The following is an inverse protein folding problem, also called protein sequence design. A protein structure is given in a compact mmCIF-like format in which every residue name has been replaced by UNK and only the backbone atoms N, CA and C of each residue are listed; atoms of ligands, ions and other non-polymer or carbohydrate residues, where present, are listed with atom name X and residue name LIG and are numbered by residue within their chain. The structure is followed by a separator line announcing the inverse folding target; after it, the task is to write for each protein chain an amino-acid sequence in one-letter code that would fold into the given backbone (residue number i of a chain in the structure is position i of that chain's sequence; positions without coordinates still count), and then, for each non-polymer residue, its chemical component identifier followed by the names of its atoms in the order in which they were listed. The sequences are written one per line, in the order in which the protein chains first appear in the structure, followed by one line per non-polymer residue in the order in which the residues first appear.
data_IF_092207595073
#
_entry.id   IF_092207595073
#
_cell.length_a   1.000
_cell.length_b   1.000
_cell.length_c   1.000
_cell.angle_alpha   90.00
_cell.angle_beta   90.00
_cell.angle_gamma   90.00
#
_symmetry.space_group_name_H-M   'P 1'
#
loop_
_entity.id
_entity.type
_entity.pdbx_description
1 polymer ?
#
# COMPACT_ATOMS: atom_id res chain seq x y z
N UNK A 1 -17.89 -4.92 36.67
CA UNK A 1 -18.07 -3.46 35.91
C UNK A 1 -18.53 -4.30 34.07
N UNK A 2 -19.39 -4.17 33.35
CA UNK A 2 -19.90 -4.62 32.37
C UNK A 2 -19.15 -3.35 30.94
N UNK A 3 -18.02 -3.72 30.57
CA UNK A 3 -17.71 -2.34 29.39
C UNK A 3 -18.65 -2.29 28.70
N UNK A 4 -19.38 -1.43 28.31
CA UNK A 4 -20.12 -1.29 26.98
C UNK A 4 -19.81 -1.09 25.83
N UNK A 5 -20.54 -2.11 24.95
CA UNK A 5 -20.57 -2.13 23.68
C UNK A 5 -20.70 -1.28 22.93
N UNK A 6 -19.69 -0.56 22.39
CA UNK A 6 -20.08 0.85 21.15
C UNK A 6 -20.10 0.11 19.77
N UNK A 7 -21.28 -0.03 19.66
CA UNK A 7 -21.02 -0.33 17.90
C UNK A 7 -21.05 0.77 16.99
N UNK A 8 -21.32 2.07 17.52
CA UNK A 8 -20.83 3.03 16.10
C UNK A 8 -19.68 3.76 16.05
N UNK A 9 -19.22 2.61 14.52
CA UNK A 9 -17.79 3.33 14.58
C UNK A 9 -18.01 4.42 13.56
N UNK A 10 -16.86 5.38 14.30
CA UNK A 10 -16.17 6.81 13.78
C UNK A 10 -16.00 6.21 12.15
N UNK A 11 -17.08 7.88 11.77
CA UNK A 11 -16.75 7.45 9.94
C UNK A 11 -15.40 7.64 9.59
N UNK A 12 -14.93 6.85 9.18
CA UNK A 12 -13.91 6.23 8.68
C UNK A 12 -13.15 7.33 7.41
N UNK A 13 -12.16 8.25 7.27
CA UNK A 13 -12.39 8.47 5.67
C UNK A 13 -11.66 7.59 5.11
N UNK A 14 -11.90 7.99 3.41
CA UNK A 14 -10.99 6.68 2.46
C UNK A 14 -9.81 6.22 2.54
N UNK A 15 -9.44 5.03 2.36
CA UNK A 15 -7.67 4.73 3.07
C UNK A 15 -7.26 5.50 1.77
N UNK A 16 -5.46 5.43 2.05
CA UNK A 16 -4.81 6.30 0.83
C UNK A 16 -5.00 5.44 -0.32
N UNK A 17 -4.65 5.65 -1.60
CA UNK A 17 -4.68 5.06 -2.93
C UNK A 17 -3.41 4.24 -3.04
N UNK A 18 -3.07 3.38 -3.15
CA UNK A 18 -2.25 2.90 -3.59
C UNK A 18 -2.31 1.89 -5.45
N UNK A 19 -0.84 2.04 -5.85
CA UNK A 19 -0.93 0.97 -7.24
C UNK A 19 -1.75 -0.26 -7.31
N UNK A 20 -1.86 -0.79 -6.45
CA UNK A 20 -2.77 -1.98 -6.42
C UNK A 20 -4.28 -1.95 -7.10
N UNK A 21 -4.60 -0.63 -6.15
CA UNK A 21 -6.04 -0.60 -6.51
C UNK A 21 -6.29 -0.07 -8.30
N UNK A 22 -5.07 0.34 -8.86
CA UNK A 22 -5.08 1.43 -10.17
C UNK A 22 -5.13 0.13 -11.16
N UNK A 23 -6.42 0.29 -12.36
CA UNK A 23 -5.79 -0.44 -13.42
C UNK A 23 -4.35 0.28 -14.40
N UNK A 24 -4.31 -0.37 -15.38
CA UNK A 24 -2.94 0.30 -16.25
C UNK A 24 -3.13 1.50 -16.55
N UNK A 25 -4.12 1.97 -17.05
CA UNK A 25 -4.55 3.38 -17.69
C UNK A 25 -4.29 4.41 -16.14
N UNK A 26 -4.83 3.55 -15.01
CA UNK A 26 -4.81 4.64 -13.78
C UNK A 26 -3.34 4.88 -13.44
N UNK A 27 -2.34 3.47 -13.31
CA UNK A 27 -1.79 3.61 -13.18
C UNK A 27 -0.42 4.70 -13.70
N UNK A 28 -0.12 5.00 -15.19
CA UNK A 28 0.19 5.56 -16.17
C UNK A 28 -0.02 7.04 -15.89
N UNK A 29 -1.49 7.44 -15.67
CA UNK A 29 -1.86 8.81 -15.38
C UNK A 29 -1.43 9.06 -14.10
N UNK A 30 -1.09 8.00 -13.09
CA UNK A 30 -1.04 8.21 -11.47
C UNK A 30 0.64 8.88 -11.90
N UNK A 31 1.08 8.22 -12.46
CA UNK A 31 2.97 8.50 -12.91
C UNK A 31 3.15 9.52 -13.25
N UNK A 32 2.16 10.07 -14.34
CA UNK A 32 2.12 11.35 -15.67
C UNK A 32 2.16 12.34 -14.51
N UNK A 33 1.03 12.08 -13.13
CA UNK A 33 0.81 13.30 -12.16
C UNK A 33 2.12 13.40 -11.39
N UNK A 34 3.16 12.57 -11.63
CA UNK A 34 4.64 12.53 -10.81
C UNK A 34 5.55 13.31 -11.78
N UNK A 35 5.05 14.21 -12.60
CA UNK A 35 5.90 13.98 -13.76
C UNK A 35 6.83 13.29 -14.01
N UNK A 36 6.32 12.17 -14.32
CA UNK A 36 7.69 10.89 -14.58
C UNK A 36 6.73 10.17 -15.91
N UNK A 37 7.82 9.46 -16.88
CA UNK A 37 7.60 9.05 -18.52
C UNK A 37 6.03 7.71 -17.91
N UNK A 38 5.26 7.84 -18.77
CA UNK A 38 4.12 6.85 -18.51
C UNK A 38 4.29 5.10 -18.12
N UNK A 39 5.43 5.52 -19.51
CA UNK A 39 6.49 3.42 -19.46
C UNK A 39 6.65 3.24 -17.79
N UNK A 40 7.36 4.00 -17.34
CA UNK A 40 7.15 3.79 -15.56
C UNK A 40 6.41 3.06 -14.72
N UNK A 41 4.72 3.32 -15.39
CA UNK A 41 3.81 2.28 -14.79
C UNK A 41 3.96 1.02 -15.01
N UNK A 42 4.59 0.47 -16.14
CA UNK A 42 4.32 -0.96 -16.51
C UNK A 42 6.23 -1.41 -15.91
N UNK A 43 6.69 -0.34 -15.49
CA UNK A 43 8.16 -0.99 -14.53
C UNK A 43 7.14 -1.30 -13.71
N UNK A 44 7.09 -0.60 -12.83
CA UNK A 44 6.42 -0.54 -11.47
C UNK A 44 5.04 -2.00 -11.57
N UNK A 45 4.58 -1.94 -12.54
CA UNK A 45 3.04 -3.23 -12.03
C UNK A 45 4.17 -4.46 -11.98
N UNK A 46 5.04 -4.47 -13.02
CA UNK A 46 6.52 -5.28 -13.42
C UNK A 46 7.10 -6.36 -11.89
N UNK A 47 7.84 -4.90 -11.02
CA UNK A 47 8.56 -5.36 -10.00
C UNK A 47 6.91 -5.79 -9.04
N UNK A 48 6.10 -5.27 -8.79
CA UNK A 48 4.49 -5.17 -7.78
C UNK A 48 4.19 -6.99 -8.13
N UNK A 49 3.57 -6.83 -9.35
CA UNK A 49 2.86 -8.29 -9.49
C UNK A 49 3.56 -9.20 -9.89
N UNK A 50 5.07 -9.15 -10.90
CA UNK A 50 5.78 -9.96 -11.08
C UNK A 50 6.80 -10.25 -11.06
N UNK A 51 7.46 -9.82 -9.70
CA UNK A 51 8.25 -9.99 -8.61
C UNK A 51 8.08 -9.55 -7.09
N UNK A 52 6.69 -9.30 -6.73
CA UNK A 52 6.54 -9.53 -5.21
C UNK A 52 7.22 -8.19 -4.67
N UNK A 53 8.01 -7.17 -5.54
CA UNK A 53 8.40 -6.28 -4.61
C UNK A 53 7.03 -5.19 -4.29
N UNK A 54 7.47 -4.76 -3.31
CA UNK A 54 6.45 -3.85 -2.65
C UNK A 54 7.24 -2.48 -2.33
N UNK A 55 8.70 -2.18 -2.43
CA UNK A 55 9.39 -1.16 -2.04
C UNK A 55 10.12 -0.32 -3.30
N UNK A 56 9.14 0.77 -3.21
CA UNK A 56 10.24 1.44 -5.03
C UNK A 56 11.78 1.84 -4.50
N UNK A 57 12.10 1.39 -3.52
CA UNK A 57 13.79 1.69 -3.26
C UNK A 57 14.35 0.73 -3.59
N UNK A 58 13.70 -0.47 -3.40
CA UNK A 58 14.52 -1.65 -3.90
C UNK A 58 14.26 -1.59 -5.68
N UNK A 59 13.76 -0.82 -6.43
CA UNK A 59 13.43 -1.23 -7.68
C UNK A 59 14.67 -0.61 -8.41
N UNK A 60 15.58 -1.43 -8.55
CA UNK A 60 17.11 -1.09 -9.06
C UNK A 60 16.82 0.14 -10.54
N UNK A 61 15.81 -0.58 -11.46
CA UNK A 61 15.43 0.62 -13.00
C UNK A 61 15.25 1.75 -12.49
N UNK A 62 14.71 2.01 -11.63
CA UNK A 62 13.63 3.24 -10.99
C UNK A 62 14.88 4.34 -10.77
N UNK A 63 15.10 5.55 -11.38
CA UNK A 63 15.99 6.52 -10.71
C UNK A 63 16.25 6.67 -9.08
N UNK A 64 17.02 6.64 -8.74
CA UNK A 64 16.92 6.64 -7.30
C UNK A 64 16.57 7.86 -6.69
N UNK A 65 16.66 9.17 -7.30
CA UNK A 65 15.42 10.53 -7.31
C UNK A 65 14.47 10.42 -6.89
N UNK A 66 13.84 9.37 -7.66
CA UNK A 66 12.55 9.70 -7.89
C UNK A 66 11.63 8.23 -6.75
N UNK A 67 12.68 7.65 -5.96
CA UNK A 67 12.11 6.23 -5.49
C UNK A 67 11.37 6.27 -4.12
N UNK A 68 11.52 7.91 -3.61
CA UNK A 68 11.05 7.87 -2.33
C UNK A 68 9.92 8.84 -2.62
N UNK A 69 10.12 9.57 -3.72
CA UNK A 69 8.45 10.27 -4.15
C UNK A 69 7.51 9.29 -4.64
N UNK A 70 7.75 8.05 -5.36
CA UNK A 70 6.90 7.40 -5.99
C UNK A 70 6.56 6.10 -4.94
N UNK A 71 7.26 6.09 -3.75
CA UNK A 71 6.95 5.37 -2.49
C UNK A 71 6.02 6.25 -1.97
N UNK A 72 6.37 6.92 -1.41
CA UNK A 72 5.15 7.75 -0.76
C UNK A 72 4.07 7.94 -1.39
N UNK A 73 3.80 8.17 -2.87
CA UNK A 73 2.90 8.61 -3.39
C UNK A 73 1.92 7.38 -3.66
N UNK A 74 2.36 6.63 -3.87
CA UNK A 74 1.77 4.88 -4.78
C UNK A 74 2.11 3.66 -3.90
N UNK A 75 2.73 4.09 -3.15
CA UNK A 75 3.00 2.54 -2.09
C UNK A 75 2.97 3.21 -0.59
N UNK A 76 2.03 3.50 -0.03
CA UNK A 76 1.60 3.55 1.41
C UNK A 76 1.29 2.39 1.93
N UNK A 77 1.57 2.30 3.26
CA UNK A 77 1.83 1.52 4.28
C UNK A 77 0.13 1.20 4.51
N UNK A 78 -0.06 0.23 3.86
CA UNK A 78 -2.00 0.09 3.99
C UNK A 78 -2.12 -0.81 5.69
N UNK A 79 -1.31 -2.02 5.42
CA UNK A 79 -1.70 -3.30 6.37
C UNK A 79 0.21 -3.47 7.14
N UNK A 80 -0.14 -3.62 8.36
CA UNK A 80 0.91 -4.33 9.16
C UNK A 80 0.89 -5.41 10.11
N UNK A 81 1.38 -6.45 10.11
CA UNK A 81 1.39 -7.41 10.33
C UNK A 81 2.00 -7.29 12.12
N UNK A 82 0.58 -7.61 12.73
CA UNK A 82 0.18 -7.66 13.93
C UNK A 82 0.79 -9.17 14.64
N UNK A 83 0.61 -10.41 14.18
CA UNK A 83 0.66 -11.61 14.79
C UNK A 83 0.36 -12.61 13.54
N UNK A 84 1.48 -13.60 13.51
CA UNK A 84 1.85 -14.29 12.99
C UNK A 84 1.63 -15.99 13.70
N UNK A 85 0.74 -16.99 13.08
CA UNK A 85 0.70 -18.45 13.62
C UNK A 85 0.78 -19.23 12.15
N UNK A 86 1.58 -19.97 12.47
CA UNK A 86 2.03 -21.30 11.59
C UNK A 86 1.68 -22.20 12.23
N UNK A 87 0.85 -23.36 11.74
CA UNK A 87 0.58 -24.87 12.14
C UNK A 87 1.16 -25.97 10.97
N UNK A 88 1.17 -27.07 10.94
CA UNK A 88 1.13 -28.62 10.11
C UNK A 88 2.33 -28.25 9.95
N UNK A 89 3.88 -28.43 10.47
CA UNK A 89 5.04 -27.76 10.04
C UNK A 89 5.56 -26.36 9.22
N UNK A 90 4.43 -25.40 9.21
CA UNK A 90 4.82 -24.38 8.12
C UNK A 90 4.13 -24.87 7.46
N UNK A 91 3.11 -25.53 6.72
CA UNK A 91 1.95 -25.56 5.54
C UNK A 91 0.71 -24.63 6.04
N UNK A 92 0.81 -24.20 6.66
CA UNK A 92 -0.29 -23.13 7.40
C UNK A 92 0.02 -21.86 7.54
N UNK A 93 -0.12 -21.23 7.38
CA UNK A 93 -0.16 -19.46 7.88
C UNK A 93 -0.94 -18.43 7.72
N UNK A 94 -1.18 -18.09 9.36
CA UNK A 94 -2.71 -17.57 9.50
C UNK A 94 -1.97 -16.07 9.87
N UNK A 95 -1.98 -14.82 9.66
CA UNK A 95 -1.42 -13.78 9.63
C UNK A 95 -2.68 -12.78 9.77
N UNK A 96 -2.70 -12.02 11.48
CA UNK A 96 -3.46 -11.28 11.66
C UNK A 96 -2.93 -9.59 11.43
N UNK A 97 -3.44 -9.04 10.24
CA UNK A 97 -3.27 -7.79 10.17
C UNK A 97 -3.41 -6.45 10.89
N UNK A 98 -3.06 -5.88 10.74
CA UNK A 98 -3.57 -3.59 11.31
C UNK A 98 -4.03 -3.32 9.99
N UNK A 99 -4.88 -2.80 9.39
CA UNK A 99 -5.03 -1.55 8.79
C UNK A 99 -5.18 -0.21 8.68
N UNK A 100 -4.86 0.58 7.99
CA UNK A 100 -4.66 1.91 8.53
C UNK A 100 -5.89 2.23 8.93
N UNK A 101 -6.36 2.74 9.88
CA UNK A 101 -7.32 3.66 10.63
C UNK A 101 -7.66 4.87 9.87
N UNK A 102 -8.47 5.32 8.41
CA UNK A 102 -8.31 6.50 7.57
C UNK A 102 -7.51 7.39 7.64
N UNK A 103 -7.87 8.34 6.86
CA UNK A 103 -6.74 9.59 6.43
C UNK A 103 -6.31 10.24 7.76
N UNK A 104 -5.05 10.83 7.91
CA UNK A 104 -4.86 11.64 8.75
C UNK A 104 -6.03 12.96 8.12
N UNK A 105 -6.40 13.25 9.51
CA UNK A 105 -7.85 14.75 9.15
C UNK A 105 -6.64 15.49 9.30
N UNK A 106 -6.61 15.87 7.55
CA UNK A 106 -5.85 17.61 7.96
C UNK A 106 -7.07 18.43 8.88
N UNK A 107 -5.89 18.67 9.53
CA UNK A 107 -6.82 19.43 10.73
C UNK A 107 -7.45 20.83 9.74
N UNK A 108 -8.66 21.02 10.39
CA UNK A 108 -9.07 22.74 10.47
C UNK A 108 -8.37 23.12 11.63
#
# INVERSE_FOLDING_TARGET
MVGELMFEAPRRGMPPRHLADLDAAGRASAVAELGLPAFRAKQLAHHYFGRLIADPRQMSDLPAAVRDVIAAAMFPTLLTAVREVTCDAGQTRKTLWRAVDGPPSSRC
#
